data_IF_801494696757
#
_entry.id   IF_801494696757
#
_cell.length_a   1.000
_cell.length_b   1.000
_cell.length_c   1.000
_cell.angle_alpha   90.00
_cell.angle_beta   90.00
_cell.angle_gamma   90.00
#
_symmetry.space_group_name_H-M   'P 1'
#
loop_
_entity.id
_entity.type
_entity.pdbx_description
1 polymer ?
#
# COMPACT_ATOMS: atom_id res chain seq x y z
N UNK A 1 22.21 -12.53 -8.72
CA UNK A 1 20.87 -12.02 -9.32
C UNK A 1 19.85 -11.72 -7.90
N UNK A 2 19.16 -10.85 -8.33
CA UNK A 2 18.22 -10.39 -7.26
C UNK A 2 17.72 -12.19 -6.60
N UNK A 3 17.26 -11.87 -5.23
CA UNK A 3 16.56 -13.19 -4.80
C UNK A 3 15.09 -12.70 -5.28
N UNK A 4 14.42 -14.18 -5.44
CA UNK A 4 12.89 -13.86 -5.66
C UNK A 4 11.93 -13.53 -4.88
N UNK A 5 10.86 -12.52 -5.31
CA UNK A 5 10.31 -11.98 -4.30
C UNK A 5 9.32 -13.18 -3.21
N UNK A 6 9.44 -13.03 -2.30
CA UNK A 6 8.57 -13.87 -1.69
C UNK A 6 6.74 -13.88 -2.23
N UNK A 7 6.29 -15.10 -2.37
CA UNK A 7 5.05 -15.67 -2.40
C UNK A 7 3.87 -14.80 -1.99
N UNK A 8 3.23 -14.09 -1.81
CA UNK A 8 2.00 -14.08 -1.04
C UNK A 8 1.18 -15.27 -1.23
N UNK A 9 0.84 -15.60 0.24
CA UNK A 9 -0.29 -16.26 0.69
C UNK A 9 -1.68 -16.67 -0.68
N UNK A 10 -1.72 -17.88 -0.54
CA UNK A 10 -3.32 -18.19 -1.54
C UNK A 10 -4.64 -17.43 -1.38
N UNK A 11 -4.23 -17.02 0.14
CA UNK A 11 -5.80 -16.33 0.45
C UNK A 11 -5.68 -14.65 -0.03
N UNK A 12 -4.91 -14.29 -0.81
CA UNK A 12 -4.29 -12.80 -0.88
C UNK A 12 -5.31 -12.08 -2.07
N UNK A 13 -5.74 -11.39 -1.86
CA UNK A 13 -6.92 -10.58 -2.82
C UNK A 13 -6.57 -9.05 -3.35
N UNK A 14 -7.34 -8.55 -4.25
CA UNK A 14 -6.43 -7.25 -4.84
C UNK A 14 -6.52 -6.23 -3.07
N UNK A 15 -7.59 -6.76 -2.38
CA UNK A 15 -7.86 -5.71 -0.59
C UNK A 15 -6.75 -5.68 -0.02
N UNK A 16 -6.12 -6.91 -0.03
CA UNK A 16 -4.15 -6.91 0.68
C UNK A 16 -3.72 -6.44 0.32
N UNK A 17 -3.15 -6.05 -1.20
CA UNK A 17 -2.74 -5.35 -2.30
C UNK A 17 -2.59 -3.80 -2.04
N UNK A 18 -4.08 -3.36 -1.90
CA UNK A 18 -4.58 -1.93 -1.20
C UNK A 18 -4.07 -1.89 -0.26
N UNK A 19 -3.78 -2.28 1.07
CA UNK A 19 -3.72 -2.57 2.34
C UNK A 19 -2.38 -2.52 2.41
N UNK A 20 -1.55 -3.20 1.60
CA UNK A 20 0.10 -3.49 1.40
C UNK A 20 0.44 -1.97 0.44
N UNK A 21 -0.05 -1.56 -0.06
CA UNK A 21 0.35 -0.14 -0.55
C UNK A 21 0.53 1.03 0.59
N UNK A 22 -0.86 1.00 1.03
CA UNK A 22 -0.94 2.27 2.02
C UNK A 22 -0.14 2.16 3.30
N UNK A 23 -0.09 0.77 3.93
CA UNK A 23 0.77 0.71 4.84
C UNK A 23 2.49 0.89 4.48
N UNK A 24 2.79 0.41 3.24
CA UNK A 24 4.53 0.92 2.26
C UNK A 24 4.57 2.32 2.14
N UNK A 25 3.67 3.04 2.27
CA UNK A 25 3.31 4.40 2.25
C UNK A 25 4.01 5.21 3.90
N UNK A 26 2.82 4.37 4.37
CA UNK A 26 2.99 4.97 6.11
C UNK A 26 4.61 4.69 6.72
N UNK A 27 4.93 3.81 6.01
CA UNK A 27 6.29 2.79 6.81
C UNK A 27 7.61 3.32 6.34
N UNK A 28 7.49 4.60 5.36
CA UNK A 28 8.51 5.14 4.46
C UNK A 28 9.64 5.43 4.91
N UNK A 29 9.06 6.16 6.11
CA UNK A 29 9.73 7.43 7.44
C UNK A 29 10.59 6.58 8.17
N UNK A 30 10.18 5.13 8.57
CA UNK A 30 10.22 4.07 9.41
C UNK A 30 9.45 3.76 10.43
N UNK A 31 8.07 4.32 10.78
CA UNK A 31 7.39 4.04 11.88
C UNK A 31 5.97 4.38 11.48
N UNK A 32 4.93 3.36 11.55
CA UNK A 32 3.47 3.84 11.07
C UNK A 32 2.70 4.39 12.41
N UNK A 33 2.16 5.28 12.99
CA UNK A 33 1.56 5.71 13.83
C UNK A 33 0.18 5.06 14.10
N UNK A 34 -0.70 5.33 14.92
CA UNK A 34 -2.50 5.07 15.38
C UNK A 34 -3.13 5.84 14.00
N UNK A 35 -3.06 7.29 14.26
CA UNK A 35 -3.53 7.48 12.68
C UNK A 35 -3.83 7.22 11.75
N UNK A 36 -2.79 7.07 11.19
CA UNK A 36 -2.09 6.29 9.68
C UNK A 36 -2.97 4.98 9.88
N UNK A 37 -2.42 4.14 11.18
CA UNK A 37 -2.72 3.06 10.76
C UNK A 37 -4.78 2.87 10.68
N UNK A 38 -5.29 3.86 11.36
CA UNK A 38 -6.95 4.03 11.11
C UNK A 38 -7.06 4.57 10.12
N UNK A 39 -6.24 5.44 9.47
CA UNK A 39 -6.47 6.00 8.18
C UNK A 39 -6.87 4.82 7.03
N UNK A 40 -5.66 4.12 7.22
CA UNK A 40 -5.43 2.74 6.21
C UNK A 40 -6.88 1.36 6.63
N UNK A 41 -7.16 1.66 7.28
CA UNK A 41 -8.25 0.43 7.83
C UNK A 41 -9.40 1.04 7.24
N UNK A 42 -9.80 2.51 6.94
CA UNK A 42 -10.68 3.35 7.15
C UNK A 42 -10.84 3.12 5.52
N UNK A 43 -10.23 3.40 4.67
CA UNK A 43 -9.48 3.15 3.39
C UNK A 43 -9.30 1.65 2.81
N UNK A 44 -9.02 0.94 3.57
CA UNK A 44 -9.41 -0.28 3.37
C UNK A 44 -10.77 -0.85 3.20
N UNK A 45 -11.38 -0.73 3.74
CA UNK A 45 -13.09 -0.69 4.34
C UNK A 45 -13.78 -0.69 3.13
N UNK A 46 -13.13 0.79 2.91
CA UNK A 46 -13.92 2.15 1.78
C UNK A 46 -14.07 0.90 0.19
N UNK A 47 -12.50 0.94 0.15
CA UNK A 47 -12.02 0.08 -1.09
C UNK A 47 -12.44 -1.62 -1.43
N UNK A 48 -12.46 -2.15 -0.11
CA UNK A 48 -13.54 -3.49 -0.24
C UNK A 48 -14.99 -3.82 -0.23
N UNK A 49 -15.47 -2.37 0.17
CA UNK A 49 -16.70 -2.24 0.80
C UNK A 49 -17.45 -3.21 1.48
N UNK A 50 -16.04 -3.45 2.49
CA UNK A 50 -16.76 -4.71 3.64
C UNK A 50 -16.76 -4.16 5.08
N UNK A 51 -17.06 -4.60 6.00
CA UNK A 51 -17.18 -4.44 7.24
C UNK A 51 -15.34 -3.63 7.73
N UNK A 52 -15.63 -2.90 8.99
CA UNK A 52 -14.59 -2.85 9.78
C UNK A 52 -13.76 -3.83 10.11
N UNK A 53 -14.06 -4.60 10.35
CA UNK A 53 -13.92 -5.45 11.06
C UNK A 53 -13.02 -7.11 9.92
N UNK A 54 -13.72 -6.60 8.68
CA UNK A 54 -12.82 -7.53 7.62
C UNK A 54 -11.56 -6.91 6.82
N UNK A 55 -11.89 -5.32 7.12
CA UNK A 55 -11.10 -4.64 7.00
C UNK A 55 -9.51 -4.71 7.52
N UNK A 56 -9.83 -4.50 9.03
CA UNK A 56 -8.88 -4.85 9.88
C UNK A 56 -8.10 -6.41 9.82
N UNK A 57 -8.63 -7.17 9.88
CA UNK A 57 -7.71 -8.95 9.51
C UNK A 57 -7.46 -8.32 7.94
N UNK A 58 -7.71 -7.84 6.88
CA UNK A 58 -7.02 -7.48 5.40
C UNK A 58 -5.90 -6.59 6.01
N UNK A 59 -5.56 -5.90 6.76
CA UNK A 59 -4.73 -4.95 6.98
C UNK A 59 -3.67 -5.78 7.69
N UNK A 60 -3.85 -6.14 9.25
CA UNK A 60 -3.67 -7.47 9.55
C UNK A 60 -2.42 -7.66 9.04
N UNK A 61 -2.99 -8.69 8.18
CA UNK A 61 -2.27 -9.56 7.45
C UNK A 61 -1.61 -9.48 6.10
N UNK A 62 -2.03 -8.07 5.70
CA UNK A 62 -1.22 -7.26 4.92
C UNK A 62 0.18 -6.57 5.78
N UNK A 63 0.08 -6.16 7.04
CA UNK A 63 1.44 -5.76 7.81
C UNK A 63 2.07 -6.43 7.96
N UNK A 64 1.45 -7.76 8.75
CA UNK A 64 2.48 -9.01 8.71
C UNK A 64 3.36 -9.86 7.63
N UNK A 65 3.12 -9.53 6.36
CA UNK A 65 3.77 -9.93 5.14
C UNK A 65 4.83 -8.80 5.10
N UNK A 66 4.07 -7.47 5.30
CA UNK A 66 5.40 -6.29 5.07
C UNK A 66 6.67 -6.48 5.80
N UNK A 67 5.88 -7.11 7.18
CA UNK A 67 7.03 -7.10 8.11
C UNK A 67 8.03 -8.16 7.77
N UNK A 68 7.50 -9.45 7.33
CA UNK A 68 8.16 -10.63 7.43
C UNK A 68 9.20 -10.01 5.67
N UNK A 69 8.39 -9.63 4.76
CA UNK A 69 9.37 -8.85 3.61
C UNK A 69 10.75 -8.03 4.14
N UNK A 70 10.15 -7.23 5.10
CA UNK A 70 11.38 -6.12 5.86
C UNK A 70 12.34 -6.88 6.03
N UNK A 71 12.45 -7.92 7.03
CA UNK A 71 12.80 -9.09 8.08
C UNK A 71 14.02 -9.41 6.92
N UNK A 72 13.41 -10.31 6.23
CA UNK A 72 14.22 -11.57 5.28
C UNK A 72 14.73 -10.72 3.71
N UNK A 73 13.71 -9.55 3.24
CA UNK A 73 14.68 -9.02 2.18
C UNK A 73 14.87 -7.72 2.07
N UNK A 74 14.84 -7.15 3.34
CA UNK A 74 15.05 -5.74 3.47
C UNK A 74 14.52 -4.68 2.99
N UNK A 75 14.69 -3.50 2.94
CA UNK A 75 14.76 -2.21 2.27
C UNK A 75 14.38 -2.54 0.64
N UNK A 76 15.04 -3.47 -0.28
CA UNK A 76 15.09 -3.65 -1.24
C UNK A 76 14.05 -4.70 -2.09
N UNK A 77 13.78 -5.31 -0.98
CA UNK A 77 12.63 -6.52 -1.24
C UNK A 77 11.44 -6.17 -1.00
N UNK A 78 11.63 -5.36 0.08
CA UNK A 78 10.16 -4.44 0.09
C UNK A 78 9.89 -3.50 -0.90
N UNK A 79 10.66 -2.65 -1.62
CA UNK A 79 10.90 -1.55 -2.82
C UNK A 79 10.02 -2.42 -4.01
N UNK A 80 10.66 -3.77 -4.28
CA UNK A 80 10.47 -4.78 -5.18
C UNK A 80 8.85 -5.09 -4.72
N UNK A 81 8.68 -6.06 -3.62
CA UNK A 81 7.06 -6.19 -3.41
C UNK A 81 6.19 -5.28 -3.87
N UNK A 82 6.44 -3.77 -3.00
CA UNK A 82 5.64 -3.12 -3.52
C UNK A 82 5.30 -3.05 -5.17
N UNK A 83 6.31 -2.43 -5.90
CA UNK A 83 6.24 -2.66 -7.39
C UNK A 83 5.31 -3.53 -7.79
N UNK A 84 5.47 -4.96 -7.57
CA UNK A 84 4.70 -6.54 -7.36
C UNK A 84 3.27 -5.79 -6.94
N UNK A 85 3.09 -5.60 -6.14
CA UNK A 85 1.29 -5.22 -5.82
C UNK A 85 0.75 -4.33 -6.63
N UNK A 86 1.66 -3.16 -6.78
CA UNK A 86 1.44 -2.19 -7.82
C UNK A 86 1.19 -2.51 -9.32
N UNK A 87 1.76 -3.33 -9.61
CA UNK A 87 1.62 -4.28 -10.82
C UNK A 87 -0.08 -5.04 -10.88
N UNK A 88 -0.20 -5.89 -9.84
CA UNK A 88 -1.28 -6.47 -9.76
C UNK A 88 -2.27 -5.75 -9.76
N UNK A 89 -2.50 -4.48 -8.78
CA UNK A 89 -3.79 -3.87 -8.65
C UNK A 89 -3.78 -3.13 -9.90
N UNK A 90 -2.47 -2.70 -10.66
CA UNK A 90 -2.96 -2.15 -12.00
C UNK A 90 -3.84 -3.25 -13.24
N UNK A 91 -2.78 -4.44 -13.01
CA UNK A 91 -3.83 -5.70 -13.54
C UNK A 91 -5.46 -6.29 -13.53
N UNK A 92 -5.99 -5.48 -12.08
CA UNK A 92 -7.08 -5.36 -11.58
C UNK A 92 -8.05 -4.81 -11.79
N UNK A 93 -7.48 -3.36 -12.08
CA UNK A 93 -8.29 -1.96 -11.62
C UNK A 93 -8.07 -1.26 -12.86
N UNK A 94 -9.33 -0.72 -12.90
CA UNK A 94 -8.85 0.25 -13.97
C UNK A 94 -8.18 1.59 -13.68
N UNK A 95 -8.41 2.72 -14.61
CA UNK A 95 -7.61 3.61 -14.11
C UNK A 95 -8.74 4.73 -13.15
N UNK A 96 -9.77 4.64 -12.87
CA UNK A 96 -10.40 5.35 -11.99
C UNK A 96 -10.31 5.11 -10.43
N UNK A 97 -10.18 3.41 -10.77
CA UNK A 97 -9.69 3.21 -8.97
C UNK A 97 -8.13 3.46 -8.42
N UNK A 98 -7.54 3.29 -9.80
CA UNK A 98 -6.11 3.38 -9.52
C UNK A 98 -5.58 4.39 -9.04
N UNK A 99 -6.53 5.82 -9.84
CA UNK A 99 -6.40 7.37 -9.37
C UNK A 99 -6.70 7.18 -7.63
N UNK A 100 -8.28 6.71 -7.20
CA UNK A 100 -8.76 6.73 -5.81
C UNK A 100 -7.77 5.94 -5.18
N UNK A 101 -7.05 5.17 -5.54
CA UNK A 101 -5.72 4.59 -4.84
C UNK A 101 -4.91 5.65 -4.56
N UNK A 102 -4.20 6.03 -5.47
CA UNK A 102 -2.94 7.18 -5.32
C UNK A 102 -3.70 8.30 -4.36
N UNK A 103 -4.97 8.77 -4.79
CA UNK A 103 -5.46 9.89 -3.61
C UNK A 103 -5.60 9.60 -2.37
N UNK A 104 -5.99 8.22 -2.05
CA UNK A 104 -6.26 7.66 -0.79
C UNK A 104 -4.99 7.16 -0.46
N UNK A 105 -3.90 7.33 -0.95
CA UNK A 105 -2.31 6.93 -0.52
C UNK A 105 -1.63 8.72 0.36
N UNK A 106 -2.17 9.62 -0.63
CA UNK A 106 -1.61 10.72 -0.03
C UNK A 106 -2.23 11.36 0.98
N UNK A 107 -3.81 11.00 1.43
CA UNK A 107 -4.47 10.81 2.67
C UNK A 107 -4.01 9.89 3.75
N UNK A 108 -4.18 9.10 3.80
CA UNK A 108 -3.02 8.35 4.65
C UNK A 108 -1.64 8.84 4.79
N UNK A 109 -0.48 9.34 4.01
CA UNK A 109 0.27 9.99 4.38
C UNK A 109 0.48 11.13 5.17
N UNK A 110 -1.28 12.13 4.80
CA UNK A 110 -1.54 12.99 5.43
C UNK A 110 -1.53 13.42 6.69
N UNK A 111 -2.04 12.02 7.45
CA UNK A 111 -3.02 11.58 8.36
C UNK A 111 -2.89 12.47 9.81
N UNK A 112 -0.89 12.46 10.02
CA UNK A 112 -0.78 12.77 10.80
C UNK A 112 -0.56 14.34 11.31
N UNK A 113 -0.71 14.60 9.57
CA UNK A 113 -0.40 16.43 9.33
C UNK A 113 0.79 16.75 8.85
N UNK A 114 1.88 16.02 8.51
CA UNK A 114 3.23 15.96 7.88
C UNK A 114 2.91 15.46 6.47
N UNK A 115 3.84 15.29 5.34
CA UNK A 115 4.09 14.68 4.01
C UNK A 115 5.49 14.90 4.10
N UNK A 116 6.09 13.41 4.39
CA UNK A 116 7.70 13.29 4.03
C UNK A 116 7.17 13.13 2.67
N UNK A 117 9.27 13.82 2.45
CA UNK A 117 10.10 13.63 0.86
C UNK A 117 9.70 12.16 0.41
N UNK A 118 10.20 11.16 1.31
CA UNK A 118 10.15 9.72 1.69
C UNK A 118 9.11 8.83 0.53
N UNK A 119 7.82 9.77 1.58
CA UNK A 119 6.11 9.12 1.12
C UNK A 119 6.11 9.80 0.22
N UNK A 120 6.44 11.23 -0.69
CA UNK A 120 5.96 11.60 -1.79
C UNK A 120 6.31 11.28 -2.88
N UNK A 121 8.36 10.69 -2.55
CA UNK A 121 8.76 9.85 -3.65
C UNK A 121 7.74 8.45 -4.02
N UNK A 122 7.52 7.53 -3.20
CA UNK A 122 6.79 6.28 -3.31
C UNK A 122 5.62 6.25 -3.91
N UNK A 123 4.85 7.46 -3.42
CA UNK A 123 3.70 7.99 -3.99
C UNK A 123 3.24 8.10 -5.49
N UNK A 124 4.57 8.55 -5.92
CA UNK A 124 4.70 9.19 -6.90
C UNK A 124 5.45 8.46 -8.30
N UNK A 125 6.04 7.17 -7.88
CA UNK A 125 6.76 6.48 -8.38
C UNK A 125 5.48 5.50 -8.30
N UNK A 126 4.64 5.04 -7.66
CA UNK A 126 3.34 4.36 -8.06
C UNK A 126 2.41 4.97 -8.98
N UNK A 127 2.53 6.23 -8.87
CA UNK A 127 1.44 6.94 -10.01
C UNK A 127 1.96 7.02 -10.93
N UNK A 128 3.18 7.33 -11.22
CA UNK A 128 3.94 7.18 -12.45
C UNK A 128 3.97 5.83 -13.57
N UNK A 129 3.80 4.83 -12.75
CA UNK A 129 3.91 3.45 -12.82
C UNK A 129 2.15 2.93 -13.06
N UNK A 130 1.33 3.44 -12.76
CA UNK A 130 -0.09 3.29 -12.92
C UNK A 130 -0.52 4.05 -14.58
N UNK A 131 0.81 5.37 -14.84
CA UNK A 131 0.32 6.32 -15.66
C UNK A 131 -1.07 6.97 -15.44
N UNK A 132 -0.92 7.48 -13.73
CA UNK A 132 -2.34 8.38 -13.34
C UNK A 132 -1.57 9.52 -12.68
N UNK A 133 -1.65 10.17 -13.15
CA UNK A 133 -0.37 11.50 -13.17
C UNK A 133 -2.10 12.09 -11.92
N UNK A 134 -2.07 13.47 -11.38
CA UNK A 134 -2.68 13.90 -10.69
C UNK A 134 -2.81 15.08 -11.92
N UNK A 135 -3.58 14.76 -12.65
CA UNK A 135 -4.07 16.00 -13.10
C UNK A 135 -5.36 16.44 -12.68
N UNK A 136 -5.12 16.89 -12.15
CA UNK A 136 -6.44 18.43 -11.44
C UNK A 136 -6.47 19.53 -12.14
#
# INVERSE_FOLDING_TARGET
MPEPLLKVPTSWTPLHSVAYLLLGVSIADGSIDEAEMNAVRRMVARHGQCSPEEADAAVSLAFAWLQHVLGEQGRDGFLRSLHSHATRLANHYGPPKLRAVVTDMLAVAQADGSLDDAEVVLIQAVANDWQVSDEG
#
